data_IF_566146104068
#
_entry.id   IF_566146104068
#
_cell.length_a   1.000
_cell.length_b   1.000
_cell.length_c   1.000
_cell.angle_alpha   90.00
_cell.angle_beta   90.00
_cell.angle_gamma   90.00
#
_symmetry.space_group_name_H-M   'P 1'
#
loop_
_entity.id
_entity.type
_entity.pdbx_description
1 polymer ?
#
# COMPACT_ATOMS: atom_id res chain seq x y z
N UNK A 1 14.86 -29.52 -11.18
CA UNK A 1 15.99 -29.04 -9.99
C UNK A 1 17.17 -28.07 -10.38
N UNK A 2 17.55 -27.04 -9.69
CA UNK A 2 17.94 -26.15 -9.67
C UNK A 2 19.50 -26.51 -8.75
N UNK A 3 20.71 -26.75 -9.06
CA UNK A 3 21.59 -27.39 -8.19
C UNK A 3 23.08 -26.85 -8.93
N UNK A 4 23.99 -26.29 -7.92
CA UNK A 4 25.30 -25.65 -8.07
C UNK A 4 25.47 -24.73 -9.44
N UNK A 5 24.06 -23.75 -9.20
CA UNK A 5 24.11 -22.59 -9.33
C UNK A 5 24.48 -21.25 -8.48
N UNK A 6 25.40 -19.99 -8.99
CA UNK A 6 25.42 -19.26 -8.85
C UNK A 6 24.37 -18.14 -8.93
N UNK A 7 23.14 -17.58 -8.41
CA UNK A 7 21.98 -17.15 -8.53
C UNK A 7 22.31 -16.01 -7.99
N UNK A 8 21.60 -14.36 -8.33
CA UNK A 8 21.85 -13.24 -8.18
C UNK A 8 20.63 -12.75 -8.03
N UNK A 9 19.84 -12.24 -7.16
CA UNK A 9 18.39 -11.61 -7.07
C UNK A 9 19.02 -10.13 -6.60
N UNK A 10 18.40 -9.47 -7.84
CA UNK A 10 17.60 -7.87 -7.56
C UNK A 10 16.47 -7.51 -6.56
N UNK A 11 16.70 -6.91 -5.72
CA UNK A 11 15.54 -6.64 -5.03
C UNK A 11 15.80 -4.85 -4.19
N UNK A 12 14.48 -4.70 -3.71
CA UNK A 12 14.71 -3.67 -2.38
C UNK A 12 15.08 -4.51 -1.24
N UNK A 13 15.93 -2.85 -0.82
CA UNK A 13 16.02 -3.25 0.90
C UNK A 13 15.64 -3.84 1.79
N UNK A 14 16.06 -5.04 2.69
CA UNK A 14 14.92 -5.81 3.00
C UNK A 14 14.05 -6.55 2.23
N UNK A 15 13.02 -7.41 3.08
CA UNK A 15 12.02 -8.06 1.91
C UNK A 15 11.58 -9.66 2.90
N UNK A 16 11.37 -10.05 2.06
CA UNK A 16 10.95 -11.86 2.62
C UNK A 16 11.96 -12.78 2.20
N UNK A 17 12.67 -13.66 3.10
CA UNK A 17 13.93 -14.53 2.63
C UNK A 17 13.54 -15.89 1.98
N UNK A 18 12.21 -16.08 1.74
CA UNK A 18 12.04 -17.35 1.56
C UNK A 18 12.35 -17.88 0.09
N UNK A 19 12.26 -17.07 -0.95
CA UNK A 19 12.81 -17.59 -2.54
C UNK A 19 14.77 -17.96 -2.42
N UNK A 20 14.94 -17.33 -1.25
CA UNK A 20 16.89 -17.72 -0.69
C UNK A 20 16.53 -18.50 -0.19
N UNK A 21 16.22 -18.50 0.60
CA UNK A 21 15.91 -20.04 2.08
C UNK A 21 15.55 -21.32 0.89
N UNK A 22 14.88 -21.12 -0.22
CA UNK A 22 14.55 -21.96 -0.93
C UNK A 22 15.90 -22.44 -1.93
N UNK A 23 16.13 -21.20 -2.78
CA UNK A 23 17.24 -21.68 -3.65
C UNK A 23 18.19 -22.03 -2.64
N UNK A 24 18.87 -21.31 -1.59
CA UNK A 24 20.23 -21.48 -1.09
C UNK A 24 20.29 -23.19 -0.34
N UNK A 25 19.49 -24.19 -0.84
CA UNK A 25 19.76 -25.09 -0.11
C UNK A 25 20.52 -25.97 -1.05
N UNK A 26 20.42 -25.71 -2.09
CA UNK A 26 21.41 -26.47 -3.57
C UNK A 26 22.49 -25.53 -4.42
N UNK A 27 22.31 -24.20 -4.00
CA UNK A 27 22.80 -23.15 -4.96
C UNK A 27 23.46 -22.03 -3.91
N UNK A 28 24.35 -21.38 -4.37
CA UNK A 28 24.56 -20.05 -4.03
C UNK A 28 24.03 -18.91 -4.23
N UNK A 29 23.69 -18.20 -3.50
CA UNK A 29 22.42 -17.27 -3.63
C UNK A 29 23.01 -15.87 -2.66
N UNK A 30 23.42 -14.85 -3.56
CA UNK A 30 23.44 -13.53 -3.56
C UNK A 30 22.24 -12.36 -3.74
N UNK A 31 22.43 -11.08 -2.91
CA UNK A 31 21.47 -10.09 -3.12
C UNK A 31 22.26 -8.81 -3.89
N UNK A 32 21.67 -8.25 -4.49
CA UNK A 32 22.39 -7.16 -4.61
C UNK A 32 20.65 -6.09 -4.00
N UNK A 33 20.74 -5.32 -3.47
CA UNK A 33 20.07 -4.53 -2.85
C UNK A 33 20.10 -3.30 -4.15
N UNK A 34 18.85 -2.88 -4.87
CA UNK A 34 19.15 -1.83 -6.11
C UNK A 34 18.16 -0.57 -5.56
N UNK A 35 17.41 -0.91 -4.77
CA UNK A 35 16.68 0.24 -4.31
C UNK A 35 16.23 -0.23 -2.60
N UNK A 36 15.60 1.08 -1.88
CA UNK A 36 15.18 1.00 -0.65
C UNK A 36 13.71 1.94 -0.98
N UNK A 37 12.67 1.53 -0.06
CA UNK A 37 11.33 1.85 0.12
C UNK A 37 11.53 3.48 1.32
N UNK A 38 11.42 4.38 1.08
CA UNK A 38 11.52 5.18 2.22
C UNK A 38 10.31 6.16 1.78
N UNK A 39 9.62 6.60 3.20
CA UNK A 39 8.43 7.45 2.95
C UNK A 39 8.88 8.56 2.14
N UNK A 40 8.08 9.20 1.20
CA UNK A 40 7.83 10.48 0.74
C UNK A 40 7.75 11.73 1.46
N UNK A 41 8.84 12.37 1.10
CA UNK A 41 9.18 14.01 1.68
C UNK A 41 7.90 14.97 0.98
N UNK A 42 7.03 14.86 2.30
CA UNK A 42 5.94 16.50 2.00
C UNK A 42 6.39 17.66 1.74
N UNK A 43 6.13 17.98 0.16
CA UNK A 43 6.19 18.71 -0.25
C UNK A 43 4.36 19.12 -0.83
N UNK A 44 4.76 20.66 -0.55
CA UNK A 44 3.02 21.78 -1.15
C UNK A 44 2.59 20.85 -1.67
N UNK A 45 2.77 20.47 -2.92
CA UNK A 45 1.70 19.64 -3.56
C UNK A 45 0.67 18.79 -3.51
N UNK A 46 1.42 17.94 -2.04
CA UNK A 46 0.60 17.31 -1.03
C UNK A 46 -0.57 17.95 -0.38
N UNK A 47 -0.13 18.84 0.00
CA UNK A 47 -0.88 19.65 0.73
C UNK A 47 -2.02 19.95 0.04
N UNK A 48 -1.76 20.66 -1.12
CA UNK A 48 -2.73 21.66 -2.57
C UNK A 48 -3.92 20.17 -2.82
N UNK A 49 -3.45 18.53 -2.89
CA UNK A 49 -3.96 17.63 -3.09
C UNK A 49 -4.89 17.16 -2.01
N UNK A 50 -4.49 17.45 -0.93
CA UNK A 50 -5.22 16.14 0.72
C UNK A 50 -6.54 17.79 0.34
N UNK A 51 -6.25 19.20 0.35
CA UNK A 51 -7.44 20.31 0.52
C UNK A 51 -8.23 19.67 -0.42
N UNK A 52 -8.17 19.97 -1.65
CA UNK A 52 -8.57 19.68 -3.17
C UNK A 52 -10.01 18.22 -2.84
N UNK A 53 -9.19 17.17 -1.93
CA UNK A 53 -9.55 16.13 -1.79
C UNK A 53 -10.69 16.01 -1.81
N UNK A 54 -10.24 16.73 0.19
CA UNK A 54 -11.57 17.01 1.04
C UNK A 54 -12.52 18.13 0.63
N UNK A 55 -12.47 18.78 -0.28
CA UNK A 55 -13.69 19.83 -0.65
C UNK A 55 -14.51 18.85 -1.30
N UNK A 56 -14.85 17.81 -1.37
CA UNK A 56 -15.46 17.08 -2.39
C UNK A 56 -15.62 15.89 -1.20
N UNK A 57 -17.31 15.45 -0.98
CA UNK A 57 -17.99 14.32 -0.62
C UNK A 57 -17.32 13.26 -1.12
N UNK A 58 -17.54 13.08 -2.62
CA UNK A 58 -17.62 12.29 -3.59
C UNK A 58 -16.18 11.42 -3.98
N UNK A 59 -15.54 11.58 -3.38
CA UNK A 59 -14.01 11.00 -3.26
C UNK A 59 -14.10 9.74 -2.87
N UNK A 60 -13.18 9.02 -3.40
CA UNK A 60 -12.65 7.64 -3.34
C UNK A 60 -10.99 7.24 -2.55
N UNK A 61 -11.06 6.73 -1.79
CA UNK A 61 -9.61 6.43 -1.30
C UNK A 61 -9.30 4.70 -2.14
N UNK A 62 -8.11 4.46 -2.56
CA UNK A 62 -7.56 3.04 -2.66
C UNK A 62 -6.30 3.38 -2.19
N UNK A 63 -6.12 1.67 -1.23
CA UNK A 63 -5.22 1.32 -0.67
C UNK A 63 -4.92 -0.11 -1.23
N UNK A 64 -3.47 0.00 -1.58
CA UNK A 64 -2.58 -1.90 -2.29
C UNK A 64 -2.08 -2.35 -1.29
N UNK A 65 -1.76 -1.94 0.09
CA UNK A 65 -0.94 -2.92 1.18
C UNK A 65 -1.39 -1.87 2.62
N UNK A 66 -0.70 -2.89 3.80
CA UNK A 66 -0.95 -2.17 4.92
C UNK A 66 -0.21 -1.08 5.02
N UNK A 67 1.33 -1.16 4.54
CA UNK A 67 2.38 -0.22 4.37
C UNK A 67 2.12 1.09 3.89
N UNK A 68 0.96 1.07 2.84
CA UNK A 68 0.61 2.21 1.92
C UNK A 68 -0.42 2.94 3.17
N UNK A 69 -1.60 2.38 4.09
CA UNK A 69 -2.61 2.69 4.79
C UNK A 69 -1.78 3.63 5.73
N UNK A 70 -0.94 3.16 6.27
CA UNK A 70 -0.04 3.93 7.39
C UNK A 70 0.86 4.64 7.30
N UNK A 71 1.17 4.59 6.04
CA UNK A 71 2.11 6.31 4.97
C UNK A 71 1.03 7.01 4.83
N UNK A 72 -0.01 6.17 4.38
CA UNK A 72 -1.01 7.88 3.84
C UNK A 72 -1.47 8.23 5.57
N UNK A 73 -1.93 7.86 6.61
CA UNK A 73 -2.16 8.49 7.74
C UNK A 73 -0.92 8.96 7.77
N UNK A 74 -0.10 9.10 8.07
CA UNK A 74 1.06 9.60 8.46
C UNK A 74 1.34 10.72 7.95
N UNK A 75 0.96 10.89 7.09
CA UNK A 75 1.22 11.83 5.75
C UNK A 75 0.53 13.16 6.34
N UNK A 76 -0.78 12.11 6.10
CA UNK A 76 -2.38 13.39 6.25
C UNK A 76 -1.95 13.38 7.84
N UNK A 77 -1.59 13.08 8.80
CA UNK A 77 -1.17 13.75 9.83
C UNK A 77 -0.34 14.66 10.23
N UNK A 78 0.82 14.78 9.52
CA UNK A 78 1.92 15.89 9.34
C UNK A 78 1.53 16.77 8.35
N UNK A 79 0.80 16.79 7.54
CA UNK A 79 -0.10 17.94 7.06
C UNK A 79 -1.18 18.81 7.79
N UNK A 80 -2.15 17.93 7.91
CA UNK A 80 -3.37 18.59 8.76
C UNK A 80 -3.65 17.24 9.78
N UNK A 81 -3.78 17.36 10.68
CA UNK A 81 -4.26 16.47 12.33
C UNK A 81 -5.97 16.50 11.85
N UNK A 82 -6.44 17.71 11.33
CA UNK A 82 -7.85 17.24 11.84
C UNK A 82 -8.34 16.71 10.22
N UNK A 83 -7.39 16.81 9.04
CA UNK A 83 -7.78 15.96 7.97
C UNK A 83 -7.66 14.46 8.61
N UNK A 84 -7.14 13.86 9.77
CA UNK A 84 -7.16 12.56 9.33
C UNK A 84 -8.32 12.11 9.71
N UNK A 85 -9.00 12.79 10.51
CA UNK A 85 -10.40 12.04 11.05
C UNK A 85 -11.69 12.04 9.74
N UNK A 86 -11.29 13.43 8.99
CA UNK A 86 -11.79 13.05 7.68
C UNK A 86 -12.24 12.36 6.84
N UNK A 87 -10.40 11.83 6.47
CA UNK A 87 -10.11 10.92 5.45
C UNK A 87 -11.29 9.57 5.81
N UNK A 88 -11.22 9.05 7.10
CA UNK A 88 -11.85 7.95 7.99
C UNK A 88 -13.17 7.95 7.14
N UNK A 89 -13.63 8.81 6.97
CA UNK A 89 -14.94 9.26 6.47
C UNK A 89 -15.54 8.77 5.08
N UNK A 90 -14.26 8.75 4.38
CA UNK A 90 -14.81 8.43 2.73
C UNK A 90 -14.63 6.85 2.62
N UNK A 91 -15.15 6.06 1.30
CA UNK A 91 -14.97 5.19 0.76
C UNK A 91 -13.68 4.93 0.69
N UNK A 92 -13.27 3.52 1.32
CA UNK A 92 -12.20 3.01 0.78
C UNK A 92 -11.81 1.63 0.59
N UNK A 93 -11.65 1.59 -0.92
CA UNK A 93 -11.32 0.53 -1.68
C UNK A 93 -9.75 -0.50 -1.28
N UNK A 94 -9.85 -1.77 -1.23
CA UNK A 94 -8.46 -2.56 -0.95
C UNK A 94 -8.60 -3.84 -1.77
N UNK A 95 -7.07 -4.34 -1.95
CA UNK A 95 -7.22 -5.41 -2.55
C UNK A 95 -7.16 -6.74 -1.38
N UNK A 96 -7.25 -6.54 -0.45
CA UNK A 96 -7.31 -7.77 0.57
C UNK A 96 -8.17 -7.57 1.80
N UNK A 97 -8.76 -8.95 2.26
CA UNK A 97 -8.86 -9.06 3.60
C UNK A 97 -8.28 -8.23 4.98
N UNK A 98 -6.96 -8.80 4.91
CA UNK A 98 -5.91 -8.35 5.03
C UNK A 98 -5.62 -6.78 5.46
N UNK A 99 -6.00 -6.13 4.12
CA UNK A 99 -5.77 -4.90 4.65
C UNK A 99 -7.22 -3.85 5.03
N UNK A 100 -8.28 -4.65 4.97
CA UNK A 100 -9.40 -4.29 5.14
C UNK A 100 -9.43 -4.43 6.47
N UNK A 101 -9.52 -5.52 7.59
CA UNK A 101 -9.04 -5.57 8.98
C UNK A 101 -8.68 -4.43 9.54
N UNK A 102 -7.16 -4.07 8.98
CA UNK A 102 -5.88 -3.04 9.60
C UNK A 102 -7.13 -1.91 9.01
N UNK A 103 -7.53 -1.50 8.13
CA UNK A 103 -8.12 0.15 7.91
C UNK A 103 -9.29 0.47 9.16
N UNK A 104 -10.52 -1.28 9.28
CA UNK A 104 -11.24 -1.40 10.17
C UNK A 104 -10.59 -0.99 11.36
N UNK A 105 -9.56 -1.38 12.04
CA UNK A 105 -8.55 -1.25 13.63
C UNK A 105 -8.38 0.37 13.30
N UNK A 106 -7.92 1.09 13.01
CA UNK A 106 -7.22 2.52 12.61
C UNK A 106 -8.45 3.13 11.92
N UNK A 107 -9.60 2.94 11.87
CA UNK A 107 -10.87 4.04 11.99
C UNK A 107 -11.56 4.13 11.04
N UNK A 108 -11.63 3.26 9.68
CA UNK A 108 -12.06 3.07 8.88
C UNK A 108 -13.35 2.56 8.87
N UNK A 109 -14.32 3.98 8.22
CA UNK A 109 -15.87 2.37 8.56
C UNK A 109 -16.54 2.15 7.30
N UNK A 110 -16.07 3.22 6.04
CA UNK A 110 -16.85 2.55 4.47
C UNK A 110 -15.37 1.72 3.94
N UNK A 111 -15.98 0.10 3.85
CA UNK A 111 -14.24 -0.74 3.33
C UNK A 111 -14.77 -1.45 2.29
N UNK A 112 -14.72 -1.41 0.92
CA UNK A 112 -14.59 -2.49 -0.10
C UNK A 112 -13.75 -2.80 -0.34
N UNK A 113 -13.70 -4.26 -0.74
CA UNK A 113 -12.50 -5.21 -0.93
C UNK A 113 -12.66 -5.49 -2.71
N UNK A 114 -11.56 -5.37 -3.42
CA UNK A 114 -12.04 -5.65 -4.96
C UNK A 114 -11.89 -6.97 -5.04
N UNK A 115 -12.53 -7.03 -5.75
CA UNK A 115 -13.03 -8.56 -6.32
C UNK A 115 -12.21 -9.65 -6.96
N UNK A 116 -10.94 -8.60 -7.22
CA UNK A 116 -9.24 -9.24 -7.86
C UNK A 116 -8.18 -8.29 -7.09
N UNK A 117 -7.27 -8.72 -7.27
CA UNK A 117 -6.22 -8.32 -6.46
C UNK A 117 -5.31 -7.11 -7.62
N UNK A 118 -5.98 -6.32 -8.65
CA UNK A 118 -5.29 -6.22 -9.88
C UNK A 118 -6.16 -4.89 -10.07
N UNK A 119 -5.91 -4.17 -10.88
CA UNK A 119 -6.58 -2.56 -11.21
C UNK A 119 -8.01 -2.73 -11.66
N UNK A 120 -8.21 -4.25 -12.65
CA UNK A 120 -9.93 -3.78 -12.74
C UNK A 120 -10.41 -4.93 -11.79
N UNK A 121 -10.36 -5.03 -10.84
CA UNK A 121 -10.52 -5.40 -9.64
C UNK A 121 -11.05 -4.19 -8.33
N UNK A 122 -9.96 -3.35 -8.90
CA UNK A 122 -10.10 -2.21 -7.92
C UNK A 122 -10.96 -0.68 -8.61
N UNK A 123 -11.46 -1.00 -9.73
CA UNK A 123 -12.35 -0.11 -10.77
C UNK A 123 -13.66 -0.77 -10.09
N UNK A 124 -13.45 -2.23 -10.52
CA UNK A 124 -15.00 -2.82 -10.15
C UNK A 124 -15.79 -2.41 -8.99
N UNK A 125 -14.86 -2.41 -8.17
CA UNK A 125 -14.85 -2.31 -6.71
C UNK A 125 -15.50 -0.55 -6.64
N UNK A 126 -15.05 0.01 -7.02
CA UNK A 126 -14.86 1.69 -6.88
C UNK A 126 -16.38 1.96 -7.62
N UNK A 127 -16.65 1.38 -8.86
CA UNK A 127 -17.87 1.49 -9.79
C UNK A 127 -18.98 0.52 -8.75
N UNK A 128 -18.92 -0.24 -7.95
CA UNK A 128 -19.79 -0.63 -7.30
C UNK A 128 -20.44 0.19 -5.94
N UNK A 129 -19.60 1.16 -5.62
CA UNK A 129 -19.93 2.32 -4.38
C UNK A 129 -19.94 3.17 -4.99
N UNK A 130 -20.25 4.05 -6.00
CA UNK A 130 -20.48 5.27 -6.61
C UNK A 130 -22.25 4.79 -6.91
#
# INVERSE_FOLDING_TARGET
DLSDKDILIFRGKGGRETLREGLGKNNVVEYIEVYERTQCKIVAFHQTSLTQFLQSDQGVITITSVENLSTLMAMVEQIDVDALESIKQYPLVVLSERIKTYAQLVGFNQIEIAPQTNDEGLVKAIESIL
#
